data_IF_219473415705
#
_entry.id   IF_219473415705
#
_cell.length_a   1.000
_cell.length_b   1.000
_cell.length_c   1.000
_cell.angle_alpha   90.00
_cell.angle_beta   90.00
_cell.angle_gamma   90.00
#
_symmetry.space_group_name_H-M   'P 1'
#
loop_
_entity.id
_entity.type
_entity.pdbx_description
1 polymer ?
#
# COMPACT_ATOMS: atom_id res chain seq x y z
N UNK A 1 13.30 -2.06 12.59
CA UNK A 1 14.75 -1.77 12.04
C UNK A 1 14.40 -1.61 10.43
N UNK A 2 14.82 -1.13 9.56
CA UNK A 2 14.18 -0.56 8.14
C UNK A 2 15.33 -1.67 7.23
N UNK A 3 14.87 -2.92 6.80
CA UNK A 3 15.88 -4.20 6.45
C UNK A 3 15.86 -3.13 4.63
N UNK A 4 17.26 -2.82 4.04
CA UNK A 4 16.86 -2.52 2.67
C UNK A 4 16.23 -3.43 1.61
N UNK A 5 15.70 -3.19 0.55
CA UNK A 5 15.64 -3.72 -0.68
C UNK A 5 16.36 -4.79 -1.52
N UNK A 6 16.45 -5.79 -1.92
CA UNK A 6 17.15 -5.88 -3.14
C UNK A 6 16.81 -5.43 -4.13
N UNK A 7 15.62 -5.44 -4.45
CA UNK A 7 14.29 -4.80 -5.71
C UNK A 7 14.23 -6.19 -6.12
N UNK A 8 14.21 -7.17 -6.24
CA UNK A 8 14.25 -8.71 -6.65
C UNK A 8 12.60 -8.79 -6.68
N UNK A 9 11.66 -8.17 -5.67
CA UNK A 9 10.27 -8.42 -5.77
C UNK A 9 10.29 -7.51 -6.91
N UNK A 10 10.43 -6.37 -6.69
CA UNK A 10 10.42 -5.86 -8.32
C UNK A 10 10.27 -6.07 -9.30
N UNK A 11 11.43 -6.49 -9.74
CA UNK A 11 12.03 -6.94 -10.68
C UNK A 11 10.94 -8.56 -11.03
N UNK A 12 10.85 -9.46 -10.44
CA UNK A 12 9.85 -10.16 -10.40
C UNK A 12 8.45 -10.08 -11.04
N UNK A 13 7.98 -9.06 -10.36
CA UNK A 13 6.56 -8.07 -10.86
C UNK A 13 6.48 -7.33 -12.17
N UNK A 14 7.29 -7.28 -12.72
CA UNK A 14 7.70 -6.48 -13.66
C UNK A 14 7.68 -7.59 -14.80
N UNK A 15 8.57 -8.59 -14.44
CA UNK A 15 8.87 -9.82 -15.26
C UNK A 15 7.98 -10.63 -16.02
N UNK A 16 6.78 -10.66 -14.48
CA UNK A 16 5.60 -11.47 -14.62
C UNK A 16 4.69 -10.88 -16.03
N UNK A 17 4.64 -9.43 -15.55
CA UNK A 17 3.75 -8.60 -16.42
C UNK A 17 3.92 -8.69 -17.82
N UNK A 18 5.39 -8.39 -18.13
CA UNK A 18 6.12 -8.60 -19.48
C UNK A 18 6.20 -10.32 -20.06
N UNK A 19 5.98 -10.97 -19.49
CA UNK A 19 5.71 -12.38 -19.75
C UNK A 19 3.91 -13.03 -19.93
N UNK A 20 3.71 -12.26 -19.24
CA UNK A 20 2.48 -12.34 -18.96
C UNK A 20 1.63 -13.57 -18.13
N UNK A 21 2.76 -13.53 -16.88
CA UNK A 21 2.45 -14.91 -16.43
C UNK A 21 1.56 -14.16 -15.52
N UNK A 22 0.49 -14.47 -14.55
CA UNK A 22 -0.10 -14.08 -13.09
C UNK A 22 0.65 -14.36 -12.21
N UNK A 23 0.81 -13.57 -11.34
CA UNK A 23 1.33 -13.89 -9.92
C UNK A 23 0.75 -13.14 -8.90
N UNK A 24 -0.42 -13.29 -8.65
CA UNK A 24 -1.07 -11.97 -7.80
C UNK A 24 -0.52 -12.52 -6.33
N UNK A 25 0.30 -13.68 -5.97
CA UNK A 25 0.29 -14.14 -4.27
C UNK A 25 2.07 -12.89 -4.27
N UNK A 26 2.65 -13.09 -5.02
CA UNK A 26 4.13 -12.14 -5.04
C UNK A 26 3.62 -10.45 -5.75
N UNK A 27 2.79 -10.13 -6.25
CA UNK A 27 2.53 -8.81 -6.54
C UNK A 27 1.77 -8.17 -4.95
N UNK A 28 0.91 -8.97 -4.30
CA UNK A 28 0.37 -8.83 -3.13
C UNK A 28 1.25 -8.95 -1.90
N UNK A 29 1.99 -9.40 -1.78
CA UNK A 29 3.45 -9.51 -0.68
C UNK A 29 4.37 -8.29 -1.13
N UNK A 30 4.74 -7.82 -2.45
CA UNK A 30 5.45 -6.66 -2.70
C UNK A 30 4.44 -5.46 -2.42
N UNK A 31 3.11 -5.32 -2.85
CA UNK A 31 2.48 -4.29 -2.40
C UNK A 31 2.57 -4.30 -0.89
N UNK A 32 2.64 -5.15 0.02
CA UNK A 32 2.18 -5.04 1.40
C UNK A 32 3.53 -4.46 2.02
N UNK A 33 4.50 -5.01 1.18
CA UNK A 33 5.83 -4.23 1.85
C UNK A 33 5.98 -2.94 1.55
N UNK A 34 5.49 -2.41 0.17
CA UNK A 34 5.08 -0.74 0.37
C UNK A 34 4.64 -0.12 1.46
N UNK A 35 3.42 -0.66 1.67
CA UNK A 35 2.70 -0.21 3.17
C UNK A 35 2.95 -0.21 4.33
N UNK A 36 3.85 -1.04 4.48
CA UNK A 36 4.66 -1.01 5.98
C UNK A 36 5.88 -0.21 5.68
N UNK A 37 5.70 0.50 5.14
CA UNK A 37 7.18 1.22 4.82
C UNK A 37 6.30 2.53 4.73
N UNK A 38 4.82 2.79 4.76
CA UNK A 38 4.16 4.02 4.81
C UNK A 38 3.82 4.60 3.03
N UNK A 39 4.29 4.07 2.07
CA UNK A 39 3.45 4.26 0.85
C UNK A 39 2.27 4.13 0.15
N UNK A 40 1.69 3.36 1.36
CA UNK A 40 0.45 3.75 1.17
C UNK A 40 -0.56 5.23 1.74
N UNK A 41 0.07 5.52 2.56
CA UNK A 41 -0.21 6.69 3.37
C UNK A 41 -1.59 7.63 2.62
N UNK A 42 -0.54 7.89 1.46
CA UNK A 42 -1.78 8.88 0.41
C UNK A 42 -2.47 8.30 -0.15
N UNK A 43 -2.96 6.83 -0.21
CA UNK A 43 -4.06 6.68 -0.84
C UNK A 43 -4.97 5.90 -0.19
N UNK A 44 -4.35 5.93 1.41
CA UNK A 44 -5.70 5.79 2.45
C UNK A 44 -6.35 7.06 2.57
N UNK A 45 -5.73 8.13 2.68
CA UNK A 45 -6.18 9.50 2.87
C UNK A 45 -7.10 9.66 2.24
N UNK A 46 -6.91 9.45 0.66
CA UNK A 46 -6.99 9.52 -0.66
C UNK A 46 -8.73 9.02 -0.75
N UNK A 47 -8.69 7.22 -0.24
CA UNK A 47 -9.62 6.77 -0.01
C UNK A 47 -10.97 7.31 1.13
N UNK A 48 -10.08 8.09 2.38
CA UNK A 48 -10.69 7.97 3.52
C UNK A 48 -11.46 9.52 3.05
N UNK A 49 -11.07 10.38 2.42
CA UNK A 49 -11.90 11.42 1.94
C UNK A 49 -12.76 11.36 1.19
N UNK A 50 -13.10 9.96 -0.05
CA UNK A 50 -14.30 9.67 -0.62
C UNK A 50 -15.16 8.70 0.00
N UNK A 51 -15.06 7.95 1.28
CA UNK A 51 -15.47 7.53 2.09
C UNK A 51 -16.86 8.65 2.57
N UNK A 52 -15.82 9.61 3.23
CA UNK A 52 -16.29 10.96 3.91
C UNK A 52 -17.29 11.84 3.02
N UNK A 53 -16.73 12.08 1.37
CA UNK A 53 -18.15 12.75 0.90
C UNK A 53 -18.93 12.41 0.20
N UNK A 54 -19.00 10.77 0.25
CA UNK A 54 -19.74 9.96 -0.77
C UNK A 54 -20.71 9.13 0.34
N UNK A 55 -19.78 8.47 1.43
CA UNK A 55 -20.70 7.69 1.70
C UNK A 55 -20.90 8.19 3.00
N UNK A 56 -20.75 9.30 3.23
CA UNK A 56 -20.92 9.64 5.03
C UNK A 56 -20.01 9.56 5.79
N UNK A 57 -19.14 8.85 5.42
CA UNK A 57 -18.61 8.46 7.18
C UNK A 57 -17.65 9.05 7.25
N UNK A 58 -17.71 9.62 8.46
CA UNK A 58 -17.37 10.52 9.27
C UNK A 58 -16.35 9.38 10.21
N UNK A 59 -14.91 9.83 9.98
CA UNK A 59 -13.91 9.26 10.99
C UNK A 59 -13.15 9.91 12.16
N UNK A 60 -13.00 8.92 12.87
CA UNK A 60 -13.07 10.10 14.11
C UNK A 60 -11.25 10.97 13.89
N UNK A 61 -11.15 12.02 14.27
CA UNK A 61 -9.97 12.91 14.72
C UNK A 61 -8.87 11.78 14.92
N UNK A 62 -7.56 11.49 14.09
CA UNK A 62 -6.74 10.77 14.75
C UNK A 62 -6.25 11.25 15.84
N UNK A 63 -6.58 10.11 16.93
CA UNK A 63 -5.48 10.74 18.26
C UNK A 63 -4.33 10.71 18.21
N UNK A 64 -4.30 12.49 18.52
CA UNK A 64 -3.18 13.16 18.74
C UNK A 64 -2.30 12.18 19.79
N UNK A 65 -0.77 11.55 19.30
CA UNK A 65 -0.02 10.73 19.65
C UNK A 65 0.66 11.42 20.90
N UNK A 66 -0.23 11.95 21.92
CA UNK A 66 -0.05 12.10 23.37
C UNK A 66 0.41 10.68 24.02
N UNK A 67 1.77 10.42 23.82
CA UNK A 67 2.61 9.33 24.54
C UNK A 67 3.39 8.49 23.69
#
# INVERSE_FOLDING_TARGET
GRVSDSGEGRWTSIAAIDEGVPTPVLTAALHERFYSRGLGDFGDKVLSAMRKQFGGHDEKPAEDGGK
#
